data_IF_479728337759
#
_entry.id   IF_479728337759
#
_cell.length_a   1.000
_cell.length_b   1.000
_cell.length_c   1.000
_cell.angle_alpha   90.00
_cell.angle_beta   90.00
_cell.angle_gamma   90.00
#
_symmetry.space_group_name_H-M   'P 1'
#
loop_
_entity.id
_entity.type
_entity.pdbx_description
1 polymer ?
#
# COMPACT_ATOMS: atom_id res chain seq x y z
N UNK A 1 30.15 -7.56 -6.12
CA UNK A 1 29.38 -6.94 -5.29
C UNK A 1 27.57 -6.66 -5.97
N UNK A 2 26.67 -6.79 -5.62
CA UNK A 2 25.32 -6.85 -6.34
C UNK A 2 24.79 -6.17 -5.63
N UNK A 3 23.91 -4.96 -6.45
CA UNK A 3 23.57 -4.25 -5.63
C UNK A 3 22.11 -4.44 -5.15
N UNK A 4 21.20 -3.95 -4.29
CA UNK A 4 20.11 -4.48 -4.00
C UNK A 4 18.90 -4.18 -4.57
N UNK A 5 18.42 -5.17 -5.60
CA UNK A 5 16.71 -5.43 -5.62
C UNK A 5 15.84 -4.55 -4.99
N UNK A 6 14.98 -2.89 -5.25
CA UNK A 6 14.10 -2.10 -4.77
C UNK A 6 13.04 -2.85 -5.19
N UNK A 7 12.44 -3.50 -3.87
CA UNK A 7 11.17 -4.07 -3.68
C UNK A 7 9.81 -3.42 -3.98
N UNK A 8 9.29 -4.00 -4.80
CA UNK A 8 7.71 -3.78 -6.24
C UNK A 8 7.20 -3.78 -4.70
N UNK A 9 6.59 -2.83 -4.09
CA UNK A 9 5.18 -2.84 -3.46
C UNK A 9 3.97 -2.32 -4.79
N UNK A 10 3.77 -3.18 -5.32
CA UNK A 10 1.94 -3.45 -5.93
C UNK A 10 1.80 -3.70 -4.97
N UNK A 11 1.02 -2.09 -4.18
CA UNK A 11 -0.10 -1.79 -3.80
C UNK A 11 -1.34 -1.72 -4.34
N UNK A 12 -2.37 -3.16 -4.32
CA UNK A 12 -3.27 -3.29 -4.97
C UNK A 12 -4.29 -2.35 -3.79
N UNK A 13 -3.55 -0.86 -4.17
CA UNK A 13 -5.14 0.03 -3.36
C UNK A 13 -6.33 -0.52 -4.39
N UNK A 14 -7.53 -0.25 -3.60
CA UNK A 14 -8.74 0.29 -4.50
C UNK A 14 -8.76 1.43 -4.28
N UNK A 15 -7.97 1.64 -5.58
CA UNK A 15 -8.06 3.49 -5.34
C UNK A 15 -8.92 3.74 -6.02
N UNK A 16 -9.94 4.29 -5.55
CA UNK A 16 -11.04 5.08 -6.95
C UNK A 16 -10.57 6.12 -7.70
N UNK A 17 -10.22 4.89 -8.77
CA UNK A 17 -9.66 5.50 -10.37
C UNK A 17 -10.71 6.97 -10.47
N UNK A 18 -9.40 7.97 -10.50
CA UNK A 18 -9.69 9.24 -10.85
C UNK A 18 -9.57 9.65 -12.16
N UNK A 19 -10.70 10.08 -12.87
CA UNK A 19 -11.16 10.05 -14.69
C UNK A 19 -10.46 10.42 -15.22
N UNK A 20 -9.42 8.73 -15.72
CA UNK A 20 -8.55 8.77 -16.48
C UNK A 20 -7.24 9.69 -16.25
N UNK A 21 -6.53 9.97 -15.16
CA UNK A 21 -5.35 10.40 -14.61
C UNK A 21 -4.19 9.39 -14.32
N UNK A 22 -2.93 10.13 -14.64
CA UNK A 22 -2.50 9.13 -15.13
C UNK A 22 -0.74 9.95 -14.37
N UNK A 23 -0.10 9.21 -13.69
CA UNK A 23 1.49 9.54 -13.29
C UNK A 23 2.43 8.59 -14.40
N UNK A 24 2.98 9.51 -15.36
CA UNK A 24 3.77 8.60 -16.34
C UNK A 24 5.20 9.19 -16.06
N UNK A 25 6.32 8.08 -15.65
CA UNK A 25 7.70 7.97 -15.29
C UNK A 25 8.54 7.88 -16.59
N UNK A 26 9.49 8.62 -16.88
CA UNK A 26 10.29 8.92 -18.12
C UNK A 26 11.09 7.83 -17.72
N UNK A 27 12.22 7.04 -18.02
CA UNK A 27 13.48 6.46 -18.30
C UNK A 27 14.87 7.48 -18.30
N UNK A 28 15.76 7.70 -17.34
CA UNK A 28 16.43 8.52 -16.80
C UNK A 28 17.59 8.13 -17.40
N UNK A 29 17.54 6.94 -18.29
CA UNK A 29 19.13 6.52 -19.45
C UNK A 29 19.08 6.79 -20.51
N UNK A 30 18.08 7.29 -21.06
CA UNK A 30 17.99 7.64 -22.65
C UNK A 30 18.57 9.19 -22.43
N UNK A 31 19.40 9.29 -23.80
CA UNK A 31 20.27 10.07 -23.92
C UNK A 31 18.76 11.83 -24.80
N UNK A 32 17.63 11.30 -24.52
CA UNK A 32 16.99 12.34 -25.01
C UNK A 32 16.46 13.39 -23.77
N UNK A 33 16.00 14.58 -24.19
CA UNK A 33 15.58 16.11 -23.45
C UNK A 33 14.44 15.74 -22.77
N UNK A 34 14.19 16.44 -21.55
CA UNK A 34 12.96 15.70 -20.97
C UNK A 34 12.06 16.29 -21.98
N UNK A 35 12.00 17.53 -22.40
CA UNK A 35 10.70 17.65 -23.70
C UNK A 35 11.13 16.84 -24.66
N UNK A 36 11.62 16.35 -24.89
CA UNK A 36 11.33 14.75 -25.86
C UNK A 36 10.79 13.91 -25.29
N UNK A 37 10.79 13.43 -24.31
CA UNK A 37 10.24 12.51 -23.60
C UNK A 37 8.77 12.78 -23.56
N UNK A 38 8.53 14.26 -22.59
CA UNK A 38 6.97 14.62 -23.16
C UNK A 38 6.41 14.79 -24.33
N UNK A 39 7.10 15.15 -25.40
CA UNK A 39 6.81 15.43 -26.82
C UNK A 39 6.41 13.91 -27.20
N UNK A 40 7.06 12.79 -27.00
CA UNK A 40 6.37 11.38 -27.10
C UNK A 40 4.99 10.90 -26.54
N UNK A 41 4.58 11.65 -25.51
CA UNK A 41 3.53 11.45 -25.05
C UNK A 41 1.94 12.21 -25.83
N UNK A 42 2.82 13.09 -25.98
CA UNK A 42 1.29 14.04 -26.15
C UNK A 42 1.33 14.23 -27.63
N UNK A 43 2.50 13.80 -29.06
CA UNK A 43 2.03 13.42 -30.26
C UNK A 43 1.03 12.53 -30.11
N UNK A 44 0.56 11.20 -28.88
CA UNK A 44 -0.37 10.63 -29.03
C UNK A 44 -1.46 11.25 -29.02
N UNK A 45 -2.16 12.05 -28.80
CA UNK A 45 -3.50 12.98 -28.53
C UNK A 45 -4.36 13.24 -30.10
N UNK A 46 -3.71 12.43 -30.64
CA UNK A 46 -4.27 12.49 -31.97
C UNK A 46 -5.91 12.79 -32.39
N UNK A 47 -6.53 12.06 -31.34
CA UNK A 47 -8.24 11.87 -31.36
C UNK A 47 -8.83 13.23 -31.45
N UNK A 48 -9.61 14.05 -32.41
CA UNK A 48 -10.31 14.82 -31.78
C UNK A 48 -11.19 15.06 -30.78
N UNK A 49 -11.85 14.46 -30.33
CA UNK A 49 -12.86 13.70 -29.70
C UNK A 49 -12.15 12.77 -28.07
N UNK A 50 -10.56 13.20 -28.00
CA UNK A 50 -10.36 12.99 -26.83
C UNK A 50 -10.04 14.06 -26.13
N UNK A 51 -10.25 13.48 -24.29
CA UNK A 51 -10.45 14.36 -23.59
C UNK A 51 -8.76 14.04 -23.05
N UNK A 52 -7.99 13.64 -23.61
CA UNK A 52 -6.04 13.76 -23.54
C UNK A 52 -5.37 14.92 -23.00
N UNK A 53 -5.04 15.30 -22.00
CA UNK A 53 -4.64 16.71 -21.53
C UNK A 53 -3.27 15.94 -20.70
N UNK A 54 -2.37 17.05 -20.48
CA UNK A 54 -0.97 17.72 -19.70
C UNK A 54 -1.66 17.94 -18.31
N UNK A 55 -1.56 17.53 -17.47
CA UNK A 55 -1.76 18.14 -16.02
C UNK A 55 -0.44 18.89 -15.53
N UNK A 56 0.42 18.25 -15.76
CA UNK A 56 2.00 18.56 -14.82
C UNK A 56 2.81 17.81 -15.23
N UNK A 57 4.42 18.92 -15.14
CA UNK A 57 5.43 18.35 -16.18
C UNK A 57 6.07 18.20 -14.84
N UNK A 58 6.52 17.20 -14.37
CA UNK A 58 8.05 16.87 -12.96
C UNK A 58 9.55 16.97 -13.85
N UNK A 59 10.34 17.84 -13.79
CA UNK A 59 11.55 18.12 -14.30
C UNK A 59 12.78 18.17 -13.65
N UNK A 60 12.38 18.10 -12.12
CA UNK A 60 13.48 18.51 -10.66
C UNK A 60 13.82 17.40 -9.89
N UNK A 61 12.74 16.33 -9.06
CA UNK A 61 13.15 15.53 -8.56
C UNK A 61 12.44 13.77 -8.89
N UNK A 62 11.34 14.16 -9.67
CA UNK A 62 10.67 13.15 -10.30
C UNK A 62 11.15 13.61 -12.01
N UNK A 63 11.66 12.66 -12.94
CA UNK A 63 11.63 12.77 -14.56
C UNK A 63 10.16 12.29 -14.66
N UNK A 64 9.15 13.23 -15.27
CA UNK A 64 7.90 12.52 -15.30
C UNK A 64 6.79 13.53 -15.65
N UNK A 65 5.28 13.36 -15.94
CA UNK A 65 4.41 13.98 -16.17
C UNK A 65 2.90 13.26 -15.84
N UNK A 66 2.52 14.29 -15.45
CA UNK A 66 1.05 14.13 -15.19
C UNK A 66 0.10 13.98 -16.53
N UNK A 67 -1.04 13.28 -16.73
CA UNK A 67 -1.73 13.51 -18.29
C UNK A 67 -3.01 13.08 -17.65
N UNK A 68 -4.53 13.51 -18.38
CA UNK A 68 -5.38 12.72 -18.46
C UNK A 68 -5.12 11.82 -19.90
N UNK A 69 -5.78 10.69 -19.92
CA UNK A 69 -5.84 9.85 -21.00
C UNK A 69 -6.33 8.78 -21.12
N UNK A 70 -7.46 8.64 -22.61
CA UNK A 70 -8.24 8.04 -22.88
C UNK A 70 -7.65 6.13 -22.76
N UNK A 71 -8.12 5.09 -22.94
CA UNK A 71 -8.00 3.85 -22.78
C UNK A 71 -6.76 3.57 -23.83
N UNK A 72 -7.13 4.02 -25.37
CA UNK A 72 -6.56 3.64 -26.53
C UNK A 72 -5.60 4.88 -26.09
N UNK A 73 -5.17 5.89 -25.80
CA UNK A 73 -3.91 6.74 -25.53
C UNK A 73 -3.01 6.18 -24.82
N UNK A 74 -3.33 5.94 -23.62
CA UNK A 74 -3.15 4.76 -22.56
C UNK A 74 -2.37 3.84 -23.08
N UNK A 75 -2.84 2.90 -23.42
CA UNK A 75 -2.26 1.54 -24.07
C UNK A 75 -1.19 2.31 -25.01
N UNK A 76 -1.23 2.92 -25.76
CA UNK A 76 -0.25 3.53 -26.59
C UNK A 76 1.22 4.31 -25.80
N UNK A 77 0.33 4.93 -25.10
CA UNK A 77 2.06 5.42 -24.11
C UNK A 77 2.83 4.37 -23.08
N UNK A 78 2.06 3.42 -22.53
CA UNK A 78 2.69 2.14 -22.46
C UNK A 78 3.34 1.83 -23.12
N UNK A 79 3.43 1.51 -24.26
CA UNK A 79 3.99 1.01 -25.25
C UNK A 79 5.76 1.80 -25.64
N UNK A 80 5.52 2.91 -24.97
CA UNK A 80 6.58 3.85 -25.60
C UNK A 80 8.30 3.12 -25.00
N UNK A 81 9.00 3.51 -25.50
CA UNK A 81 10.28 2.58 -25.51
C UNK A 81 11.08 3.65 -23.96
N UNK A 82 10.45 4.69 -23.90
CA UNK A 82 11.13 6.28 -23.41
C UNK A 82 10.30 6.22 -21.82
N UNK A 83 8.92 5.71 -21.88
CA UNK A 83 8.47 5.38 -20.77
C UNK A 83 8.88 4.15 -19.61
N UNK A 84 8.93 4.68 -18.35
CA UNK A 84 9.67 3.60 -17.15
C UNK A 84 8.48 2.76 -17.15
N UNK A 85 7.05 3.59 -16.40
CA UNK A 85 5.91 2.89 -16.11
C UNK A 85 4.95 3.66 -15.93
N UNK A 86 3.86 3.44 -16.31
CA UNK A 86 2.54 4.35 -16.23
C UNK A 86 1.60 4.34 -14.90
N UNK A 87 1.14 4.87 -13.80
CA UNK A 87 0.42 4.77 -12.55
C UNK A 87 -0.67 5.52 -12.80
N UNK A 88 -1.73 4.52 -12.29
CA UNK A 88 -3.23 5.62 -12.02
C UNK A 88 -3.13 6.39 -10.60
N UNK A 89 -3.57 7.93 -11.46
CA UNK A 89 -3.76 9.18 -10.07
C UNK A 89 -4.68 8.55 -9.01
N UNK A 90 -4.05 8.40 -8.00
CA UNK A 90 -4.78 8.43 -6.61
C UNK A 90 -5.27 9.16 -5.81
N UNK A 91 -6.40 9.62 -5.14
CA UNK A 91 -6.94 10.28 -3.99
C UNK A 91 -6.28 9.75 -2.85
N UNK A 92 -5.93 11.23 -2.19
CA UNK A 92 -5.33 11.14 -0.56
C UNK A 92 -6.35 11.38 0.02
N UNK A 93 -6.72 10.43 1.02
CA UNK A 93 -7.48 10.92 2.00
C UNK A 93 -6.73 12.11 3.00
N UNK A 94 -7.64 12.98 3.79
CA UNK A 94 -7.15 14.16 4.78
C UNK A 94 -6.34 12.59 6.21
N UNK A 95 -5.46 12.94 6.99
CA UNK A 95 -5.49 12.21 7.95
C UNK A 95 -6.21 12.20 9.42
N UNK A 96 -6.39 10.78 9.86
CA UNK A 96 -7.21 10.88 11.32
C UNK A 96 -6.11 10.49 12.33
N UNK A 97 -6.76 11.12 13.24
CA UNK A 97 -6.20 10.68 14.20
C UNK A 97 -6.04 9.82 15.58
N UNK A 98 -5.62 9.39 15.94
CA UNK A 98 -5.33 8.55 17.34
C UNK A 98 -4.94 9.37 18.10
N UNK A 99 -5.47 10.06 19.59
CA UNK A 99 -4.92 10.44 20.83
C UNK A 99 -4.40 9.56 21.61
N UNK A 100 -3.17 9.81 22.74
CA UNK A 100 -2.75 8.78 23.34
C UNK A 100 -2.65 6.91 22.76
N UNK A 101 -1.91 7.43 21.32
CA UNK A 101 -1.38 6.09 20.75
C UNK A 101 -0.19 5.69 21.53
N UNK A 102 -0.16 4.07 21.68
CA UNK A 102 0.96 3.79 21.80
C UNK A 102 2.21 3.84 21.23
N UNK A 103 3.21 4.07 21.98
CA UNK A 103 5.08 4.83 21.43
C UNK A 103 5.28 4.00 19.82
N UNK A 104 4.99 2.74 19.48
CA UNK A 104 4.82 2.49 18.60
C UNK A 104 4.28 2.93 17.14
N UNK A 105 3.23 3.06 17.28
CA UNK A 105 2.30 3.86 16.69
C UNK A 105 2.61 5.06 16.33
N UNK A 106 2.76 6.00 17.15
CA UNK A 106 3.18 7.39 16.96
C UNK A 106 4.35 7.33 16.31
N UNK A 107 5.04 6.57 16.73
CA UNK A 107 6.69 6.21 15.78
C UNK A 107 6.46 6.06 14.95
N UNK A 108 5.82 4.95 13.96
CA UNK A 108 5.85 4.80 12.68
C UNK A 108 4.98 6.20 11.94
N UNK A 109 4.14 6.94 12.42
CA UNK A 109 3.46 8.00 11.37
C UNK A 109 4.03 9.11 11.41
N UNK A 110 5.40 9.09 12.43
CA UNK A 110 6.01 10.39 12.22
C UNK A 110 7.43 10.93 11.95
N UNK A 111 8.35 11.76 11.08
CA UNK A 111 9.71 11.38 10.68
C UNK A 111 10.23 12.35 11.85
N UNK A 112 9.79 13.29 12.71
CA UNK A 112 10.42 13.65 13.54
C UNK A 112 10.42 13.16 14.78
N UNK A 113 11.44 13.53 15.53
CA UNK A 113 11.36 13.05 17.03
C UNK A 113 10.22 13.41 17.43
N UNK A 114 9.91 11.97 18.10
CA UNK A 114 8.77 12.17 19.24
C UNK A 114 8.72 12.88 20.49
N UNK A 115 7.98 13.27 20.49
CA UNK A 115 8.11 14.22 21.86
C UNK A 115 7.89 13.16 22.93
N UNK A 116 8.18 13.54 24.13
CA UNK A 116 8.23 12.13 25.24
C UNK A 116 6.82 12.76 26.08
N UNK A 117 6.17 13.54 25.28
CA UNK A 117 4.79 13.84 26.02
C UNK A 117 3.74 12.87 25.75
N UNK A 118 2.77 12.27 27.22
CA UNK A 118 1.54 11.69 27.29
C UNK A 118 0.87 11.50 26.33
N UNK A 119 1.13 12.46 25.46
CA UNK A 119 0.21 12.81 24.52
C UNK A 119 0.57 12.56 22.92
N UNK A 120 1.45 11.19 22.74
CA UNK A 120 1.78 10.58 21.34
C UNK A 120 0.50 10.61 20.62
N UNK A 121 0.22 10.99 19.41
CA UNK A 121 -0.43 10.69 18.46
C UNK A 121 -0.04 10.16 17.48
N UNK A 122 -1.39 9.11 17.01
CA UNK A 122 -1.00 8.64 15.45
C UNK A 122 -1.70 9.05 14.70
N UNK A 123 -0.91 9.31 13.53
CA UNK A 123 -1.75 9.95 12.25
C UNK A 123 -1.98 8.72 11.25
N UNK A 124 -2.69 8.49 10.43
CA UNK A 124 -3.25 7.47 9.85
C UNK A 124 -4.24 7.81 8.60
N UNK A 125 -4.14 6.96 7.65
CA UNK A 125 -4.91 7.16 6.89
C UNK A 125 -6.26 6.68 7.10
N UNK A 126 -7.33 7.27 6.66
CA UNK A 126 -9.10 7.05 7.33
C UNK A 126 -9.80 5.37 6.93
N UNK A 127 -9.25 5.51 5.62
CA UNK A 127 -9.34 4.08 5.01
C UNK A 127 -8.78 3.16 6.13
N UNK A 128 -7.57 3.06 6.57
CA UNK A 128 -6.89 2.79 7.61
C UNK A 128 -6.95 0.89 6.76
N UNK A 129 -6.91 0.32 6.03
CA UNK A 129 -6.57 -0.73 5.27
C UNK A 129 -7.94 -1.35 4.71
N UNK A 130 -8.90 -0.68 4.72
CA UNK A 130 -10.25 -1.12 4.58
C UNK A 130 -10.26 -2.15 3.04
N UNK A 131 -10.75 -3.29 2.94
CA UNK A 131 -10.48 -4.15 1.71
C UNK A 131 -9.46 -4.53 1.86
N UNK A 132 -8.59 -4.42 2.52
CA UNK A 132 -7.07 -5.17 2.61
C UNK A 132 -7.36 -6.56 3.46
N UNK A 133 -6.97 -7.35 2.59
CA UNK A 133 -6.50 -8.61 3.64
C UNK A 133 -5.24 -9.01 3.75
N UNK A 134 -4.90 -9.30 5.27
CA UNK A 134 -3.74 -9.92 5.11
C UNK A 134 -3.51 -10.96 5.87
N UNK A 135 -2.71 -11.88 5.55
CA UNK A 135 -2.57 -13.74 5.77
C UNK A 135 -1.41 -13.80 7.28
N UNK A 136 -1.64 -14.00 7.97
CA UNK A 136 -0.75 -13.93 9.53
C UNK A 136 -0.24 -15.42 10.00
N UNK A 137 0.80 -16.11 9.24
CA UNK A 137 1.23 -17.05 9.20
C UNK A 137 2.31 -17.19 11.10
N UNK A 138 1.69 -17.68 11.33
CA UNK A 138 1.96 -17.90 13.26
C UNK A 138 1.34 -18.74 13.60
N UNK A 139 1.34 -18.62 15.10
CA UNK A 139 0.72 -19.68 16.12
C UNK A 139 -0.84 -19.89 15.88
N UNK A 140 -1.49 -18.69 14.92
CA UNK A 140 -3.03 -18.96 14.67
C UNK A 140 -3.72 -17.43 15.14
N UNK A 141 -5.01 -17.20 15.13
CA UNK A 141 -5.58 -15.75 15.71
C UNK A 141 -6.56 -15.97 16.83
N UNK A 142 -6.96 -15.36 17.69
CA UNK A 142 -8.01 -15.94 18.27
C UNK A 142 -8.97 -15.06 17.46
N UNK A 143 -9.81 -15.15 16.94
CA UNK A 143 -10.25 -14.60 15.88
C UNK A 143 -11.77 -13.81 15.92
N UNK A 144 -12.30 -14.38 17.32
CA UNK A 144 -13.24 -14.33 17.89
C UNK A 144 -12.79 -12.74 18.97
N UNK A 145 -11.83 -12.61 19.17
CA UNK A 145 -11.65 -11.43 20.19
C UNK A 145 -11.76 -10.15 19.37
N UNK A 146 -13.04 -9.17 20.43
CA UNK A 146 -13.41 -7.99 20.52
C UNK A 146 -12.66 -7.08 19.43
N UNK A 147 -11.55 -7.02 20.15
CA UNK A 147 -10.55 -5.90 19.16
C UNK A 147 -10.61 -5.90 17.26
N UNK A 148 -10.32 -7.47 16.98
CA UNK A 148 -10.74 -7.46 15.68
C UNK A 148 -11.79 -7.26 14.74
N UNK A 149 -13.25 -7.10 15.76
CA UNK A 149 -14.57 -6.33 15.57
C UNK A 149 -14.86 -7.71 14.44
N UNK A 150 -15.00 -8.69 14.42
CA UNK A 150 -15.35 -9.65 13.44
C UNK A 150 -14.41 -9.85 11.73
N UNK A 151 -13.55 -9.33 12.22
CA UNK A 151 -12.42 -8.48 10.74
C UNK A 151 -11.57 -9.80 10.51
N UNK A 152 -11.35 -10.98 11.71
CA UNK A 152 -10.03 -11.75 11.47
C UNK A 152 -11.44 -12.93 11.48
N UNK A 153 -10.70 -14.01 10.41
CA UNK A 153 -11.16 -15.34 10.22
C UNK A 153 -9.84 -16.31 9.88
N UNK A 154 -10.73 -17.58 9.80
CA UNK A 154 -9.24 -18.61 9.58
C UNK A 154 -9.05 -18.79 7.90
N UNK A 155 -7.89 -19.05 7.73
CA UNK A 155 -7.67 -19.45 6.16
C UNK A 155 -7.10 -21.03 6.49
N UNK A 156 -5.92 -21.10 6.93
CA UNK A 156 -5.11 -22.53 7.08
C UNK A 156 -4.80 -23.24 8.48
N UNK A 157 -4.57 -24.29 8.20
CA UNK A 157 -3.40 -24.93 9.44
C UNK A 157 -2.71 -26.10 9.21
N UNK A 158 -1.68 -25.78 9.17
CA UNK A 158 -0.52 -26.69 8.46
C UNK A 158 0.42 -27.61 9.70
N UNK A 159 -0.32 -27.24 11.10
CA UNK A 159 0.17 -27.93 12.30
C UNK A 159 -0.65 -29.06 12.42
N UNK A 160 0.12 -30.37 12.11
CA UNK A 160 -0.88 -31.87 12.28
C UNK A 160 -1.32 -32.40 13.51
N UNK A 161 -2.36 -32.38 13.79
CA UNK A 161 -3.18 -32.95 15.04
C UNK A 161 -3.59 -31.18 16.18
N UNK A 162 -3.49 -30.17 15.59
CA UNK A 162 -3.77 -29.39 15.70
C UNK A 162 -5.10 -28.78 15.76
N UNK A 163 -5.55 -28.06 16.66
CA UNK A 163 -7.42 -27.11 16.58
C UNK A 163 -6.60 -25.53 15.71
N UNK A 164 -7.76 -25.14 15.05
CA UNK A 164 -7.79 -24.17 14.14
C UNK A 164 -8.26 -22.67 15.92
N UNK A 165 -7.34 -23.02 16.55
CA UNK A 165 -7.08 -22.18 17.56
C UNK A 165 -5.49 -21.68 17.95
N UNK A 166 -5.38 -20.01 18.43
CA UNK A 166 -4.41 -19.91 18.68
C UNK A 166 -3.92 -20.24 19.94
N UNK A 167 -3.59 -21.10 20.15
CA UNK A 167 -3.02 -21.56 22.13
C UNK A 167 -1.75 -21.49 22.54
N UNK A 168 -0.91 -20.35 21.63
CA UNK A 168 -0.06 -19.71 22.27
C UNK A 168 0.05 -18.08 22.19
N UNK A 169 -0.83 -17.50 21.41
CA UNK A 169 -1.04 -16.33 21.58
C UNK A 169 -0.05 -15.22 20.72
N UNK A 170 1.04 -15.67 20.43
CA UNK A 170 1.71 -14.94 19.68
C UNK A 170 1.17 -13.97 17.96
N UNK A 171 0.84 -15.20 17.23
CA UNK A 171 0.00 -14.98 16.24
C UNK A 171 -1.11 -13.98 16.23
N UNK A 172 -1.95 -14.13 17.57
CA UNK A 172 -3.17 -12.76 18.26
C UNK A 172 -2.52 -11.28 18.46
N UNK A 173 -1.39 -11.63 19.10
CA UNK A 173 -0.51 -10.10 19.28
C UNK A 173 0.24 -10.05 18.20
N UNK A 174 0.95 -10.35 17.20
CA UNK A 174 0.86 -9.94 16.18
C UNK A 174 0.24 -9.87 15.08
N UNK A 175 -1.19 -10.53 14.89
CA UNK A 175 -2.31 -9.69 14.18
C UNK A 175 -2.95 -8.66 15.19
N UNK A 176 -2.88 -8.86 16.38
CA UNK A 176 -3.59 -7.11 17.17
C UNK A 176 -2.26 -5.93 16.35
N UNK A 177 -0.90 -6.24 16.16
CA UNK A 177 -0.41 -5.14 15.85
C UNK A 177 -0.69 -4.63 14.15
N UNK A 178 -0.92 -5.65 13.99
CA UNK A 178 -1.29 -5.15 11.90
C UNK A 178 -2.47 -5.02 12.07
N UNK A 179 -3.77 -4.89 12.91
CA UNK A 179 -4.90 -4.83 12.12
C UNK A 179 -6.44 -4.83 13.58
N UNK A 180 -5.41 -4.81 14.92
CA UNK A 180 -6.71 -4.39 15.94
C UNK A 180 -7.25 -3.29 15.75
N UNK A 181 -8.57 -2.76 16.04
CA UNK A 181 -9.44 -1.33 16.26
C UNK A 181 -7.94 -0.64 17.03
N UNK A 182 -7.93 -0.84 18.11
CA UNK A 182 -7.13 -0.72 19.32
C UNK A 182 -5.52 -0.42 19.10
N UNK A 183 -4.52 -1.46 18.45
CA UNK A 183 -3.10 -1.24 18.47
C UNK A 183 -3.03 -1.37 17.19
N UNK A 184 -3.67 -1.62 15.85
CA UNK A 184 -3.28 -1.94 14.84
C UNK A 184 -2.97 -0.57 13.90
N UNK A 185 -1.57 -1.26 13.07
CA UNK A 185 -1.81 -0.10 12.11
C UNK A 185 -2.59 0.10 11.01
N UNK A 186 -2.75 -0.99 10.55
CA UNK A 186 -3.96 -1.05 9.22
C UNK A 186 -5.73 -1.53 10.20
N UNK A 187 -5.98 -0.61 11.04
CA UNK A 187 -7.13 -0.50 11.53
C UNK A 187 -8.37 -1.38 11.28
N UNK A 188 -8.34 -1.26 10.09
CA UNK A 188 -9.91 -2.09 9.02
C UNK A 188 -9.30 -2.85 8.18
N UNK A 189 -8.27 -3.61 8.58
CA UNK A 189 -7.52 -4.67 7.25
C UNK A 189 -8.72 -5.86 8.23
N UNK A 190 -8.47 -6.79 6.96
CA UNK A 190 -9.61 -8.11 7.64
C UNK A 190 -8.31 -8.94 7.17
N UNK A 191 -8.02 -10.19 8.11
CA UNK A 191 -7.20 -10.69 8.93
C UNK A 191 -7.75 -11.96 8.69
N UNK A 192 -6.00 -12.82 8.20
CA UNK A 192 -7.04 -14.27 7.70
C UNK A 192 -5.35 -14.99 8.48
N UNK A 193 -5.93 -15.71 9.43
CA UNK A 193 -5.24 -16.89 10.70
C UNK A 193 -4.34 -18.00 9.51
N UNK A 194 -3.44 -18.06 9.33
CA UNK A 194 -2.50 -19.21 9.21
C UNK A 194 -1.60 -19.59 9.61
N UNK A 195 -2.37 -20.57 10.61
CA UNK A 195 -1.70 -21.48 11.81
C UNK A 195 -0.27 -22.39 10.87
N UNK A 196 1.28 -21.61 11.06
CA UNK A 196 2.08 -22.69 10.91
C UNK A 196 3.30 -22.97 11.97
N UNK A 197 2.93 -22.45 13.15
CA UNK A 197 3.76 -22.62 14.39
C UNK A 197 2.68 -23.32 15.51
N UNK A 198 3.26 -24.31 16.20
CA UNK A 198 2.55 -25.43 17.34
C UNK A 198 2.34 -24.53 18.15
N UNK A 199 2.05 -24.77 19.58
CA UNK A 199 1.78 -24.48 20.92
C UNK A 199 2.67 -24.12 21.51
N UNK A 200 4.19 -24.47 21.42
CA UNK A 200 5.33 -23.77 21.96
C UNK A 200 6.37 -23.17 20.86
N UNK A 201 5.40 -22.50 19.78
CA UNK A 201 5.60 -21.73 18.56
C UNK A 201 7.22 -21.68 17.83
N UNK A 202 6.63 -23.39 17.42
CA UNK A 202 7.67 -23.95 17.01
C UNK A 202 6.97 -24.68 15.27
N UNK A 203 7.58 -24.64 14.02
CA UNK A 203 7.15 -24.86 12.88
C UNK A 203 8.40 -26.14 12.40
N UNK A 204 8.09 -26.44 11.38
CA UNK A 204 8.73 -27.64 10.71
C UNK A 204 8.80 -27.28 8.89
#
# INVERSE_FOLDING_TARGET
>A
MKVANLIYFTLLALAEAHDNRYIIRFKKEQRTSFQSHVSSVTNLFTERNSNNTVLHEYDSVLTGMAAKLDAATLEKVKALPNVEFVEEDGIAYGEAVQNGAPWGLARVSHRGKLDNSNNAQYLYDPNAGAGVTVYVMDTGIKIGHVDFEGRATWGANFVSGAPNYDDHGHGTHCAGTVGSKTYGVAKKANLVAVKVLNSNNQGA
#
